data_IF_123451127665
#
_entry.id   IF_123451127665
#
_cell.length_a   1.000
_cell.length_b   1.000
_cell.length_c   1.000
_cell.angle_alpha   90.00
_cell.angle_beta   90.00
_cell.angle_gamma   90.00
#
_symmetry.space_group_name_H-M   'P 1'
#
loop_
_entity.id
_entity.type
_entity.pdbx_description
1 polymer ?
#
# COMPACT_ATOMS: atom_id res chain seq x y z
N UNK A 1 3.34 4.07 -3.07
CA UNK A 1 3.33 4.08 -5.29
C UNK A 1 2.45 3.36 -5.77
N UNK A 2 1.93 3.68 -6.71
CA UNK A 2 1.41 2.76 -7.59
C UNK A 2 2.42 3.00 -9.33
N UNK A 3 2.69 1.54 -9.79
CA UNK A 3 3.14 1.47 -11.09
C UNK A 3 2.26 0.80 -12.19
N UNK A 4 3.18 1.22 -13.10
CA UNK A 4 2.62 0.81 -14.66
C UNK A 4 3.28 1.47 -15.87
N UNK A 5 3.58 0.75 -17.06
CA UNK A 5 3.77 1.04 -18.22
C UNK A 5 3.36 2.37 -18.92
N UNK A 6 2.84 3.33 -17.87
CA UNK A 6 2.43 4.87 -18.15
C UNK A 6 2.61 5.54 -17.66
N UNK A 7 2.47 6.46 -16.64
CA UNK A 7 2.36 7.86 -15.43
C UNK A 7 1.00 7.62 -15.33
N UNK A 8 0.38 7.05 -14.25
CA UNK A 8 -0.87 7.86 -13.81
C UNK A 8 -1.01 9.03 -12.53
N UNK A 9 -1.22 9.91 -13.44
CA UNK A 9 -1.35 11.09 -12.95
C UNK A 9 -2.53 11.28 -12.41
N UNK A 10 -3.44 11.17 -13.46
CA UNK A 10 -5.23 11.36 -12.76
C UNK A 10 -5.88 10.05 -12.98
N UNK A 11 -7.04 10.43 -12.27
CA UNK A 11 -8.11 9.31 -12.23
C UNK A 11 -8.07 8.57 -13.28
N UNK A 12 -8.08 9.11 -14.27
CA UNK A 12 -9.05 8.32 -15.88
C UNK A 12 -7.79 7.70 -15.99
N UNK A 13 -6.45 7.76 -15.59
CA UNK A 13 -5.17 6.92 -16.41
C UNK A 13 -5.37 5.61 -15.95
N UNK A 14 -6.29 5.00 -14.77
CA UNK A 14 -6.26 4.18 -14.05
C UNK A 14 -7.49 3.25 -15.02
N UNK A 15 -8.39 3.69 -16.00
CA UNK A 15 -8.77 2.94 -16.96
C UNK A 15 -8.82 1.69 -17.50
N UNK A 16 -9.40 0.22 -17.19
CA UNK A 16 -9.19 -0.73 -17.43
C UNK A 16 -7.88 -1.32 -17.28
N UNK A 17 -7.05 -0.59 -16.44
CA UNK A 17 -5.46 -1.37 -15.86
C UNK A 17 -6.14 -2.06 -15.23
N UNK A 18 -5.11 -3.42 -15.38
CA UNK A 18 -4.83 -4.50 -14.07
C UNK A 18 -4.30 -4.45 -13.45
N UNK A 19 -4.44 -4.05 -12.15
CA UNK A 19 -3.43 -3.30 -11.19
C UNK A 19 -3.22 -4.66 -9.81
N UNK A 20 -2.59 -4.97 -9.83
CA UNK A 20 -2.21 -6.66 -8.45
C UNK A 20 -2.41 -5.50 -7.26
N UNK A 21 -3.26 -5.85 -6.55
CA UNK A 21 -3.52 -5.57 -4.79
C UNK A 21 -2.93 -6.61 -4.02
N UNK A 22 -3.09 -6.67 -3.18
CA UNK A 22 -3.39 -7.65 -1.87
C UNK A 22 -4.43 -7.68 -1.71
N UNK A 23 -4.91 -8.72 -0.60
CA UNK A 23 -6.37 -9.24 -0.41
C UNK A 23 -7.21 -8.23 0.36
N UNK A 24 -6.56 -7.05 0.16
CA UNK A 24 -7.26 -5.96 0.55
C UNK A 24 -9.37 -5.42 -0.24
N UNK A 25 -10.21 -5.48 0.34
CA UNK A 25 -11.86 -5.42 -0.27
C UNK A 25 -11.60 -3.60 -0.11
N UNK A 26 -11.00 -2.74 0.61
CA UNK A 26 -10.65 -1.68 0.35
C UNK A 26 -10.09 -1.11 -0.58
N UNK A 27 -8.62 -1.84 -0.89
CA UNK A 27 -7.63 -1.55 -2.05
C UNK A 27 -8.27 -1.83 -3.07
N UNK A 28 -9.44 -2.94 -3.48
CA UNK A 28 -10.13 -3.81 -4.83
C UNK A 28 -10.78 -2.83 -5.15
N UNK A 29 -11.85 -1.46 -4.19
CA UNK A 29 -13.03 -0.75 -3.99
C UNK A 29 -12.04 0.15 -4.46
N UNK A 30 -11.19 0.87 -4.24
CA UNK A 30 -10.91 2.11 -4.35
C UNK A 30 -10.01 1.98 -5.64
N UNK A 31 -9.75 0.72 -6.60
CA UNK A 31 -9.02 1.11 -7.46
C UNK A 31 -10.15 0.70 -8.31
N UNK A 32 -11.31 -0.12 -8.22
CA UNK A 32 -12.50 0.04 -9.00
C UNK A 32 -13.08 1.36 -9.45
N UNK A 33 -13.02 1.95 -8.30
CA UNK A 33 -13.53 3.65 -8.37
C UNK A 33 -12.59 4.43 -9.05
N UNK A 34 -11.30 4.21 -9.44
CA UNK A 34 -10.64 4.73 -10.22
C UNK A 34 -10.81 4.21 -12.09
N UNK A 35 -11.81 3.33 -11.94
CA UNK A 35 -11.75 2.15 -13.26
C UNK A 35 -10.30 1.18 -13.85
N UNK A 36 -9.64 1.00 -12.81
CA UNK A 36 -9.03 -0.01 -12.92
C UNK A 36 -10.12 -1.33 -12.80
N UNK A 37 -8.94 -2.61 -12.97
CA UNK A 37 -9.60 -4.14 -12.93
C UNK A 37 -8.50 -4.49 -11.59
N UNK A 38 -8.60 -4.42 -10.22
CA UNK A 38 -7.79 -4.98 -9.88
C UNK A 38 -7.42 -6.76 -9.10
N UNK A 39 -6.45 -7.21 -9.59
CA UNK A 39 -6.15 -8.39 -9.10
C UNK A 39 -5.62 -8.98 -8.41
N UNK A 40 -5.84 -9.95 -7.58
CA UNK A 40 -5.47 -10.49 -6.06
C UNK A 40 -4.38 -11.67 -6.57
N UNK A 41 -3.69 -11.30 -6.37
CA UNK A 41 -1.69 -11.85 -6.19
C UNK A 41 -1.16 -11.93 -5.14
N UNK A 42 -0.20 -13.33 -4.79
CA UNK A 42 0.84 -13.22 -3.57
C UNK A 42 1.76 -12.41 -4.28
N UNK A 43 2.26 -12.09 -3.00
CA UNK A 43 3.50 -11.11 -2.80
C UNK A 43 4.58 -11.59 -4.30
N UNK A 44 4.83 -12.86 -3.76
CA UNK A 44 5.89 -13.74 -4.35
C UNK A 44 5.87 -13.81 -6.51
N UNK A 45 4.66 -13.79 -6.82
CA UNK A 45 4.59 -13.89 -8.19
C UNK A 45 4.53 -12.53 -8.85
N UNK A 46 4.44 -11.28 -8.13
CA UNK A 46 3.98 -10.23 -8.63
C UNK A 46 5.06 -9.40 -9.66
N UNK A 47 6.62 -10.04 -9.24
CA UNK A 47 7.54 -9.64 -10.30
C UNK A 47 7.25 -10.26 -11.44
N UNK A 48 7.07 -11.72 -11.81
CA UNK A 48 6.83 -12.73 -12.86
C UNK A 48 5.80 -11.45 -13.51
N UNK A 49 4.98 -11.43 -13.10
CA UNK A 49 3.23 -10.66 -13.76
C UNK A 49 3.43 -9.66 -14.10
N UNK A 50 4.14 -8.97 -13.51
CA UNK A 50 4.47 -7.60 -14.15
C UNK A 50 5.08 -7.69 -15.49
N UNK A 51 6.24 -8.37 -15.30
CA UNK A 51 7.52 -8.89 -16.50
C UNK A 51 6.85 -9.16 -17.35
N UNK A 52 6.02 -10.33 -17.51
CA UNK A 52 4.89 -10.95 -18.45
C UNK A 52 3.74 -10.17 -19.22
N UNK A 53 3.57 -9.65 -18.30
CA UNK A 53 2.46 -8.44 -18.43
C UNK A 53 1.08 -9.30 -18.04
N UNK A 54 0.72 -10.15 -17.34
CA UNK A 54 -0.60 -10.46 -16.72
C UNK A 54 -0.87 -9.56 -15.93
N UNK A 55 -0.57 -8.83 -14.99
CA UNK A 55 -1.14 -7.48 -14.52
C UNK A 55 0.14 -6.15 -15.29
N UNK A 56 -0.52 -4.89 -15.48
CA UNK A 56 -0.47 -3.61 -15.97
C UNK A 56 0.63 -2.90 -14.83
N UNK A 57 -0.03 -3.51 -14.11
CA UNK A 57 0.95 -2.71 -12.67
C UNK A 57 0.80 -3.07 -11.29
N UNK A 58 1.47 -2.60 -10.62
CA UNK A 58 1.15 -2.94 -8.93
C UNK A 58 0.81 -1.61 -7.89
N UNK A 59 -0.05 -1.77 -7.09
CA UNK A 59 0.56 -0.76 -5.48
C UNK A 59 1.54 -1.40 -4.54
N UNK A 60 2.33 -0.35 -3.87
CA UNK A 60 3.28 -1.01 -2.93
C UNK A 60 4.03 0.07 -2.18
N UNK A 61 4.98 -0.30 -1.20
CA UNK A 61 5.93 0.76 -0.31
C UNK A 61 7.04 1.56 -1.28
N UNK A 62 7.72 2.36 -1.11
CA UNK A 62 9.07 2.06 -1.68
C UNK A 62 10.27 1.20 -1.52
N UNK A 63 10.31 0.91 -0.14
CA UNK A 63 11.09 -0.25 0.37
C UNK A 63 10.80 -1.99 -0.74
N UNK A 64 9.30 -1.87 -0.42
CA UNK A 64 8.93 -3.03 -1.35
C UNK A 64 9.16 -2.88 -2.97
N UNK A 65 9.06 -1.76 -3.53
CA UNK A 65 9.75 -1.59 -4.87
C UNK A 65 10.76 -1.95 -5.18
N UNK A 66 11.35 -1.73 -4.02
CA UNK A 66 13.29 -2.00 -4.31
C UNK A 66 13.71 -2.95 -3.92
N UNK A 67 13.41 -3.95 -2.95
CA UNK A 67 13.69 -5.03 -2.43
C UNK A 67 13.29 -6.10 -3.61
N UNK A 68 11.71 -6.01 -4.11
CA UNK A 68 11.63 -6.80 -4.91
C UNK A 68 12.21 -6.88 -6.37
N UNK A 69 12.52 -5.50 -6.91
CA UNK A 69 12.87 -5.25 -8.11
C UNK A 69 11.76 -4.73 -8.94
N UNK A 70 10.59 -4.33 -8.77
CA UNK A 70 9.80 -3.84 -8.94
C UNK A 70 10.14 -2.69 -10.61
N UNK A 71 10.98 -1.96 -9.55
CA UNK A 71 11.19 -0.89 -10.58
C UNK A 71 12.15 -1.11 -11.81
N UNK A 72 12.50 -2.26 -12.05
CA UNK A 72 13.50 -2.87 -13.10
C UNK A 72 12.37 -3.45 -14.30
N UNK A 73 11.22 -3.75 -14.08
CA UNK A 73 9.71 -4.39 -14.81
C UNK A 73 8.84 -3.31 -15.10
N UNK A 74 8.78 -1.97 -14.60
CA UNK A 74 7.88 -1.16 -14.46
C UNK A 74 8.31 0.30 -14.76
N UNK A 75 7.61 0.76 -16.38
CA UNK A 75 8.36 2.37 -16.77
C UNK A 75 7.94 3.53 -15.82
N UNK A 76 7.17 3.58 -15.32
CA UNK A 76 6.47 4.72 -14.24
C UNK A 76 6.04 4.35 -13.19
N UNK A 77 6.41 5.27 -12.16
CA UNK A 77 5.82 4.43 -10.85
C UNK A 77 5.85 6.43 -10.51
N UNK A 78 4.39 6.35 -10.02
CA UNK A 78 3.58 7.51 -9.00
C UNK A 78 3.85 7.26 -7.71
N UNK A 79 4.18 8.54 -7.10
CA UNK A 79 4.85 8.61 -5.62
C UNK A 79 3.30 9.46 -5.17
N UNK A 80 2.60 8.28 -5.11
CA UNK A 80 0.99 9.02 -4.94
C UNK A 80 0.45 9.19 -3.41
N UNK A 81 1.17 8.71 -2.21
CA UNK A 81 0.63 8.65 -0.52
C UNK A 81 -0.62 8.40 -0.67
N UNK A 82 -1.30 7.40 -1.18
CA UNK A 82 -2.91 7.55 -1.04
C UNK A 82 -3.24 6.41 -0.18
N UNK A 83 -2.68 5.38 0.06
CA UNK A 83 -2.33 4.59 1.27
C UNK A 83 -1.63 3.93 1.89
N UNK A 84 -1.66 3.59 3.08
CA UNK A 84 -0.78 3.40 4.26
C UNK A 84 -0.89 1.54 4.44
N UNK A 85 0.45 1.46 4.46
CA UNK A 85 0.66 0.03 4.51
C UNK A 85 0.85 -0.21 6.14
N UNK A 86 -0.18 -0.95 6.50
CA UNK A 86 0.05 -1.02 8.16
C UNK A 86 0.38 -3.03 8.56
N UNK A 87 1.27 -3.44 9.17
CA UNK A 87 1.29 -4.92 9.74
C UNK A 87 0.77 -5.11 10.86
N UNK A 88 0.36 -6.70 11.08
CA UNK A 88 -0.23 -6.79 12.32
C UNK A 88 0.51 -8.04 12.46
N UNK A 89 1.14 -8.29 13.69
CA UNK A 89 1.84 -10.02 14.03
C UNK A 89 0.73 -10.27 14.85
N UNK A 90 0.09 -11.99 14.00
CA UNK A 90 -0.74 -12.59 14.48
C UNK A 90 -0.39 -13.70 15.35
N UNK A 91 -1.00 -14.27 16.12
CA UNK A 91 -0.77 -15.33 16.82
C UNK A 91 -2.10 -16.09 17.15
N UNK A 92 -2.22 -17.76 17.33
CA UNK A 92 -3.00 -18.71 17.56
C UNK A 92 -3.16 -18.42 19.24
N UNK A 93 -4.41 -17.73 19.30
CA UNK A 93 -4.62 -17.70 20.48
C UNK A 93 -4.70 -19.16 21.58
N UNK A 94 -4.97 -20.18 21.07
CA UNK A 94 -4.69 -21.23 21.87
C UNK A 94 -3.24 -21.36 22.23
N UNK A 95 -2.71 -21.37 21.35
CA UNK A 95 -0.93 -21.57 21.04
C UNK A 95 -0.99 -20.40 22.12
N UNK A 96 -1.36 -19.14 22.13
CA UNK A 96 -0.65 -18.00 23.13
C UNK A 96 -0.49 -18.12 24.53
N UNK A 97 -2.06 -18.89 24.69
CA UNK A 97 -2.77 -19.17 25.97
C UNK A 97 -2.26 -20.69 26.52
N UNK A 98 -1.11 -21.13 25.66
CA UNK A 98 -0.86 -22.45 26.12
C UNK A 98 0.63 -22.48 26.84
N UNK A 99 1.57 -21.17 26.28
CA UNK A 99 2.88 -20.86 26.93
C UNK A 99 2.87 -20.57 28.39
N UNK A 100 3.84 -20.80 28.66
CA UNK A 100 4.23 -20.47 30.33
C UNK A 100 3.97 -18.88 30.17
N UNK A 101 3.95 -18.24 31.43
CA UNK A 101 3.61 -17.15 31.97
C UNK A 101 4.62 -16.23 31.10
N UNK A 102 6.11 -16.88 31.93
CA UNK A 102 7.53 -16.47 31.65
C UNK A 102 7.62 -15.96 30.18
N UNK A 103 7.74 -16.96 29.14
CA UNK A 103 8.13 -17.09 27.64
C UNK A 103 7.11 -16.48 27.46
N UNK A 104 5.67 -16.22 27.31
CA UNK A 104 5.01 -15.44 26.94
C UNK A 104 5.11 -13.67 27.28
N UNK A 105 5.71 -13.22 28.23
CA UNK A 105 6.66 -11.73 28.26
C UNK A 105 7.34 -11.28 28.33
N UNK A 106 8.64 -12.63 28.10
CA UNK A 106 9.64 -12.43 27.21
C UNK A 106 9.49 -12.57 25.54
N UNK A 107 8.38 -12.88 24.78
CA UNK A 107 8.04 -12.81 23.48
C UNK A 107 6.74 -11.57 23.79
N UNK A 108 6.45 -10.87 24.42
CA UNK A 108 5.85 -9.72 24.23
C UNK A 108 6.95 -8.65 24.35
N UNK A 109 7.94 -8.13 25.07
CA UNK A 109 9.02 -7.92 25.29
C UNK A 109 9.70 -7.61 23.87
N UNK A 110 9.84 -8.78 23.32
CA UNK A 110 10.98 -8.82 22.43
C UNK A 110 9.77 -8.04 20.86
N UNK A 111 8.65 -8.12 20.74
CA UNK A 111 8.07 -7.94 19.92
C UNK A 111 7.89 -6.23 20.22
N UNK A 112 7.48 -5.84 21.08
CA UNK A 112 7.40 -4.32 21.67
C UNK A 112 8.95 -3.58 21.00
N UNK A 113 10.03 -4.11 21.75
CA UNK A 113 11.33 -4.29 21.22
C UNK A 113 11.20 -3.82 19.64
N UNK A 114 11.36 -5.21 18.79
CA UNK A 114 11.20 -4.94 17.62
C UNK A 114 10.54 -4.15 16.60
N UNK A 115 8.71 -3.84 17.31
CA UNK A 115 8.44 -2.83 16.93
C UNK A 115 8.31 -1.58 16.64
N UNK A 116 9.32 -1.66 17.78
CA UNK A 116 9.47 0.61 18.02
C UNK A 116 10.77 0.72 17.09
N UNK A 117 11.68 -0.76 16.61
CA UNK A 117 13.00 -0.24 16.31
C UNK A 117 12.10 -0.28 14.48
N UNK A 118 11.30 -1.32 14.44
CA UNK A 118 10.64 -1.06 12.83
C UNK A 118 10.18 0.24 12.69
N UNK A 119 9.52 1.05 13.66
CA UNK A 119 9.15 2.08 13.42
C UNK A 119 9.78 3.48 13.05
N UNK A 120 10.76 2.99 13.91
CA UNK A 120 11.71 4.13 13.68
C UNK A 120 12.83 3.97 12.45
N UNK A 121 12.85 3.03 11.76
CA UNK A 121 13.42 3.11 10.72
C UNK A 121 12.63 3.29 9.44
N UNK A 122 11.66 2.85 9.45
CA UNK A 122 10.45 2.92 8.26
C UNK A 122 10.31 4.09 7.56
N UNK A 123 10.30 5.24 7.73
CA UNK A 123 10.46 6.30 7.51
C UNK A 123 11.69 6.81 6.45
N UNK A 124 12.89 6.83 7.23
CA UNK A 124 14.00 6.68 6.54
C UNK A 124 14.44 5.65 5.34
N UNK A 125 13.74 3.84 5.65
CA UNK A 125 13.92 3.17 4.50
C UNK A 125 13.43 3.30 2.93
N UNK A 126 11.85 3.79 3.22
CA UNK A 126 11.47 4.24 2.27
C UNK A 126 12.06 5.31 1.24
N UNK A 127 12.47 6.90 2.09
CA UNK A 127 13.06 7.46 1.52
C UNK A 127 14.02 7.17 0.53
N UNK A 128 15.40 6.19 1.36
CA UNK A 128 16.13 5.86 1.10
C UNK A 128 15.80 5.00 -0.37
N UNK A 129 15.32 4.02 -0.10
CA UNK A 129 14.67 3.11 -1.36
C UNK A 129 14.20 4.13 -2.11
N UNK A 130 13.33 5.13 -2.70
CA UNK A 130 13.16 6.13 -3.41
C UNK A 130 14.15 6.74 -3.80
N UNK A 131 15.30 7.08 -3.50
CA UNK A 131 16.57 7.28 -4.13
C UNK A 131 17.37 6.87 -4.61
N UNK A 132 17.55 5.06 -4.18
CA UNK A 132 18.08 4.51 -4.78
C UNK A 132 17.45 3.94 -6.18
N UNK A 133 16.16 3.83 -5.78
CA UNK A 133 15.16 3.67 -7.02
C UNK A 133 15.49 4.42 -8.38
N UNK A 134 15.26 6.27 -8.46
CA UNK A 134 16.01 7.03 -8.74
C UNK A 134 17.07 7.02 -9.44
N UNK A 135 18.11 6.64 -9.17
CA UNK A 135 19.66 6.67 -9.40
C UNK A 135 19.64 5.65 -10.29
N UNK A 136 18.75 4.35 -10.23
CA UNK A 136 18.77 3.11 -10.90
C UNK A 136 18.81 3.83 -12.46
N UNK A 137 17.63 4.07 -13.03
CA UNK A 137 17.55 5.20 -14.04
C UNK A 137 16.71 4.21 -15.22
N UNK A 138 16.28 3.09 -14.37
CA UNK A 138 15.63 1.94 -15.10
C UNK A 138 13.86 2.46 -15.18
N UNK A 139 13.13 3.58 -14.07
CA UNK A 139 12.08 3.77 -14.26
C UNK A 139 11.91 5.28 -13.81
N UNK A 140 10.44 6.09 -14.47
CA UNK A 140 10.71 7.26 -14.46
C UNK A 140 9.45 7.62 -12.82
N UNK A 141 10.39 8.34 -11.96
CA UNK A 141 8.88 9.06 -10.76
C UNK A 141 8.76 10.02 -11.11
N UNK A 142 7.40 10.26 -11.30
CA UNK A 142 5.96 10.85 -10.69
C UNK A 142 5.22 11.55 -9.76
N UNK A 143 5.73 12.53 -9.24
CA UNK A 143 5.39 13.00 -7.58
C UNK A 143 4.08 13.96 -7.86
N UNK A 144 2.79 13.60 -7.68
CA UNK A 144 1.64 14.20 -7.31
C UNK A 144 1.65 15.76 -7.01
N UNK A 145 1.15 16.98 -7.58
CA UNK A 145 1.08 17.77 -7.07
C UNK A 145 -0.25 17.87 -6.44
N UNK A 146 -0.71 18.63 -5.22
CA UNK A 146 -1.92 18.52 -4.00
C UNK A 146 -3.16 18.35 -5.06
N UNK A 147 -3.60 19.40 -5.84
CA UNK A 147 -4.40 19.22 -6.99
C UNK A 147 -4.67 17.56 -7.56
N UNK A 148 -3.69 17.28 -8.37
CA UNK A 148 -3.48 15.77 -8.63
C UNK A 148 -3.94 14.87 -7.71
N UNK A 149 -3.52 14.86 -5.71
CA UNK A 149 -3.97 14.18 -5.02
C UNK A 149 -5.24 14.37 -4.48
N UNK A 150 -5.71 15.79 -4.13
CA UNK A 150 -7.32 16.00 -4.54
C UNK A 150 -8.18 15.31 -5.43
N UNK A 151 -7.78 15.31 -6.81
CA UNK A 151 -8.71 14.39 -7.73
C UNK A 151 -8.61 13.20 -7.58
N UNK A 152 -7.22 12.50 -6.88
CA UNK A 152 -7.81 11.36 -6.70
C UNK A 152 -8.26 10.54 -5.55
N UNK A 153 -7.97 11.87 -4.53
CA UNK A 153 -9.08 11.69 -3.19
C UNK A 153 -10.52 11.81 -3.50
N UNK A 154 -10.85 12.65 -4.46
CA UNK A 154 -12.21 12.89 -4.43
C UNK A 154 -12.94 11.50 -5.53
N UNK A 155 -12.02 11.25 -6.46
CA UNK A 155 -12.62 9.81 -7.12
C UNK A 155 -12.75 8.49 -6.12
N UNK A 156 -11.81 8.31 -5.31
CA UNK A 156 -11.75 7.26 -4.47
C UNK A 156 -12.51 7.43 -3.35
N UNK A 157 -13.66 8.67 -3.04
CA UNK A 157 -14.30 9.30 -2.08
C UNK A 157 -15.69 8.07 -1.63
N UNK A 158 -16.28 7.16 -2.64
CA UNK A 158 -17.07 6.40 -2.86
C UNK A 158 -16.85 5.24 -1.79
N UNK A 159 -15.88 5.00 -1.85
CA UNK A 159 -15.35 3.84 -1.08
C UNK A 159 -15.03 4.26 0.33
N UNK A 160 -15.19 5.49 1.18
CA UNK A 160 -15.25 5.34 2.23
C UNK A 160 -16.95 5.35 2.99
N UNK A 161 -17.47 5.73 2.01
CA UNK A 161 -19.27 5.55 2.60
C UNK A 161 -19.60 4.04 1.92
N UNK A 162 -18.96 3.39 1.82
CA UNK A 162 -19.23 1.21 1.14
C UNK A 162 -18.31 0.97 2.71
N UNK A 163 -16.88 1.88 2.94
CA UNK A 163 -16.13 0.84 3.90
C UNK A 163 -16.90 1.51 5.35
N UNK A 164 -17.83 2.55 5.52
CA UNK A 164 -18.74 2.65 7.10
C UNK A 164 -19.15 1.23 7.26
N UNK A 165 -20.09 0.45 6.20
CA UNK A 165 -20.30 -0.73 6.79
C UNK A 165 -19.68 -1.88 7.08
N UNK A 166 -18.34 -1.93 6.77
CA UNK A 166 -17.41 -2.83 7.92
C UNK A 166 -16.65 -2.39 8.76
N UNK A 167 -16.39 -1.43 8.83
CA UNK A 167 -15.72 -0.78 9.73
C UNK A 167 -15.74 0.06 10.83
N UNK A 168 -17.35 0.52 10.47
CA UNK A 168 -17.89 0.87 11.68
C UNK A 168 -18.19 2.55 11.28
N UNK A 169 -19.29 3.24 11.96
CA UNK A 169 -19.06 4.85 11.66
C UNK A 169 -18.25 5.51 12.87
N UNK A 170 -17.70 5.05 13.43
CA UNK A 170 -16.90 5.56 14.78
C UNK A 170 -15.58 5.81 14.32
N UNK A 171 -14.91 4.59 13.71
CA UNK A 171 -13.70 4.57 13.49
C UNK A 171 -13.36 5.68 12.35
N UNK A 172 -14.41 5.85 11.38
CA UNK A 172 -14.16 6.39 9.92
C UNK A 172 -14.52 8.18 10.53
N UNK A 173 -15.14 8.68 11.03
CA UNK A 173 -15.19 9.95 12.20
C UNK A 173 -13.82 10.13 13.12
N UNK A 174 -13.27 9.32 13.24
CA UNK A 174 -12.18 9.28 14.37
C UNK A 174 -11.15 9.28 12.90
N UNK A 175 -10.95 8.56 11.79
CA UNK A 175 -10.25 8.86 10.98
C UNK A 175 -10.22 10.03 9.97
N UNK A 176 -11.69 10.48 9.95
CA UNK A 176 -12.09 11.78 9.12
C UNK A 176 -11.28 13.30 10.03
N UNK A 177 -11.82 13.11 11.15
CA UNK A 177 -10.93 13.88 12.51
C UNK A 177 -9.44 14.34 12.04
N UNK A 178 -8.38 13.21 12.10
CA UNK A 178 -7.09 12.71 11.97
C UNK A 178 -6.73 13.63 10.77
N UNK A 179 -6.60 12.74 9.86
CA UNK A 179 -6.52 13.18 8.54
C UNK A 179 -6.83 14.11 7.92
N UNK A 180 -7.78 15.11 9.00
CA UNK A 180 -8.91 16.43 8.40
C UNK A 180 -9.80 16.25 6.79
N UNK A 181 -10.15 14.85 6.92
CA UNK A 181 -10.55 14.61 5.69
C UNK A 181 -12.46 15.08 5.47
N UNK A 182 -12.59 15.65 4.32
CA UNK A 182 -14.15 15.72 3.97
C UNK A 182 -15.22 14.01 3.25
N UNK A 183 -15.32 13.95 4.46
CA UNK A 183 -15.92 12.41 3.98
C UNK A 183 -17.45 12.42 3.53
#
# INVERSE_FOLDING_TARGET
MVSANRPLIHPADFQGLKVRISGSKIADRYFRELGAIPQIMAFSEVYQALQTGVVDGCENTPSNYLTQKFHEVQKDITVSYHAHLQYAVIVNSKFWSGLPADVRGQLEKAMDEATDYTNSIAIKENEDALAEIKKSGKTHLHYLTDDQKAAWQKAMAPTYKWAQGRVGKPVLDLLAKELNLQM
#
